data_IF_355514243512
#
_entry.id   IF_355514243512
#
_cell.length_a   1.000
_cell.length_b   1.000
_cell.length_c   1.000
_cell.angle_alpha   90.00
_cell.angle_beta   90.00
_cell.angle_gamma   90.00
#
_symmetry.space_group_name_H-M   'P 1'
#
loop_
_entity.id
_entity.type
_entity.pdbx_description
1 polymer ?
#
# COMPACT_ATOMS: atom_id res chain seq x y z
N UNK A 1 38.91 -19.75 7.73
CA UNK A 1 38.09 -18.36 7.19
C UNK A 1 36.74 -18.57 6.92
N UNK A 2 36.10 -17.78 6.87
CA UNK A 2 34.41 -17.27 6.96
C UNK A 2 33.71 -17.98 5.73
N UNK A 3 33.22 -18.94 5.54
CA UNK A 3 33.34 -19.42 4.35
C UNK A 3 31.50 -18.60 4.00
N UNK A 4 30.64 -17.79 5.22
CA UNK A 4 29.46 -17.25 5.01
C UNK A 4 29.54 -15.77 4.85
N UNK A 5 29.13 -14.91 4.37
CA UNK A 5 28.85 -13.63 4.77
C UNK A 5 27.54 -13.15 4.73
N UNK A 6 27.85 -11.75 5.00
CA UNK A 6 26.09 -11.27 5.50
C UNK A 6 26.47 -9.97 5.19
N UNK A 7 25.41 -9.35 4.22
CA UNK A 7 25.23 -7.53 3.71
C UNK A 7 23.98 -7.46 4.17
N UNK A 8 23.90 -6.40 5.10
CA UNK A 8 22.80 -5.31 5.70
C UNK A 8 22.13 -4.48 4.61
N UNK A 9 22.73 -3.92 3.39
CA UNK A 9 22.50 -3.41 2.77
C UNK A 9 21.61 -4.37 1.80
N UNK A 10 22.34 -5.25 0.91
CA UNK A 10 21.63 -6.71 0.13
C UNK A 10 20.28 -7.50 0.92
N UNK A 11 20.27 -7.73 2.56
CA UNK A 11 19.53 -8.13 3.00
C UNK A 11 19.88 -9.48 2.77
N UNK A 12 20.91 -10.06 3.25
CA UNK A 12 21.35 -11.16 2.50
C UNK A 12 22.43 -11.79 2.45
N UNK A 13 22.65 -13.04 2.23
CA UNK A 13 23.82 -13.97 2.86
C UNK A 13 24.24 -14.39 1.71
N UNK A 14 25.94 -14.18 1.77
CA UNK A 14 26.43 -14.96 0.96
C UNK A 14 27.53 -16.12 1.05
N UNK A 15 27.66 -16.87 0.34
CA UNK A 15 28.59 -17.84 0.17
C UNK A 15 29.85 -17.52 -0.81
N UNK A 16 31.08 -17.88 0.01
CA UNK A 16 32.26 -17.38 -0.47
C UNK A 16 32.35 -16.26 -1.56
N UNK A 17 32.13 -15.42 -1.43
CA UNK A 17 32.40 -14.26 -1.99
C UNK A 17 33.47 -13.44 -2.44
N UNK A 18 33.83 -13.89 -3.94
CA UNK A 18 35.04 -12.73 -4.13
C UNK A 18 34.89 -11.23 -4.35
N UNK A 19 35.19 -11.19 -3.21
CA UNK A 19 36.18 -9.77 -2.45
C UNK A 19 37.06 -8.95 -3.28
N UNK A 20 37.37 -9.19 -4.44
CA UNK A 20 38.31 -8.21 -5.44
C UNK A 20 37.32 -8.31 -6.78
N UNK A 21 36.41 -9.28 -6.64
CA UNK A 21 35.23 -8.74 -7.68
C UNK A 21 34.33 -7.55 -7.24
N UNK A 22 34.38 -6.35 -8.20
CA UNK A 22 33.62 -5.14 -8.02
C UNK A 22 31.82 -5.67 -7.83
N UNK A 23 31.72 -6.93 -8.20
CA UNK A 23 30.23 -7.11 -7.84
C UNK A 23 29.39 -7.64 -6.26
N UNK A 24 30.31 -7.41 -5.50
CA UNK A 24 29.67 -7.61 -3.66
C UNK A 24 29.64 -6.38 -3.01
N UNK A 25 28.92 -6.19 -2.25
CA UNK A 25 28.63 -5.58 -1.32
C UNK A 25 29.93 -5.23 -0.89
N UNK A 26 29.85 -3.66 0.06
CA UNK A 26 31.19 -3.22 0.22
C UNK A 26 30.70 -3.34 1.66
N UNK A 27 29.49 -4.01 2.32
CA UNK A 27 29.49 -3.96 3.93
C UNK A 27 29.48 -5.53 4.49
N UNK A 28 30.11 -6.12 3.76
CA UNK A 28 30.26 -7.70 4.33
C UNK A 28 30.89 -7.82 5.33
N UNK A 29 29.73 -8.41 6.39
CA UNK A 29 30.15 -9.28 7.39
C UNK A 29 31.18 -10.22 7.65
N UNK A 30 31.66 -10.95 8.26
CA UNK A 30 31.94 -12.35 8.24
C UNK A 30 30.71 -13.23 9.12
N UNK A 31 30.05 -14.16 8.79
CA UNK A 31 29.73 -15.06 9.21
C UNK A 31 30.23 -16.53 9.99
N UNK A 32 30.40 -16.53 11.05
CA UNK A 32 30.75 -18.41 11.32
C UNK A 32 29.77 -19.23 10.84
N UNK A 33 30.07 -20.31 10.49
CA UNK A 33 29.21 -21.48 10.09
C UNK A 33 28.32 -21.69 10.53
N UNK A 34 28.67 -21.75 12.46
CA UNK A 34 27.62 -22.10 13.38
C UNK A 34 26.38 -21.28 13.41
N UNK A 35 27.33 -19.81 13.61
CA UNK A 35 25.92 -18.48 13.64
C UNK A 35 25.00 -18.56 12.10
N UNK A 36 25.46 -18.65 10.98
CA UNK A 36 24.69 -19.56 9.53
C UNK A 36 23.93 -20.38 10.38
N UNK A 37 24.20 -21.97 10.61
CA UNK A 37 23.75 -22.56 11.08
C UNK A 37 22.09 -22.35 12.14
N UNK A 38 22.58 -21.51 12.94
CA UNK A 38 22.08 -21.16 13.74
C UNK A 38 20.88 -20.71 13.72
N UNK A 39 21.11 -19.39 12.14
CA UNK A 39 20.30 -18.20 11.79
C UNK A 39 18.87 -19.49 11.08
N UNK A 40 19.71 -20.19 10.42
CA UNK A 40 18.67 -21.06 9.47
C UNK A 40 17.94 -22.45 10.16
N UNK A 41 18.40 -22.67 11.41
CA UNK A 41 17.68 -23.31 12.36
C UNK A 41 16.49 -22.67 13.10
N UNK A 42 16.82 -21.64 13.45
CA UNK A 42 15.75 -20.67 14.24
C UNK A 42 14.81 -20.40 12.77
N UNK A 43 14.95 -20.40 11.27
CA UNK A 43 14.00 -20.06 10.52
C UNK A 43 12.85 -21.58 10.64
N UNK A 44 13.32 -22.42 10.73
CA UNK A 44 12.84 -23.65 10.78
C UNK A 44 12.25 -24.08 12.31
N UNK A 45 12.17 -23.41 13.18
CA UNK A 45 11.68 -23.12 14.43
C UNK A 45 10.89 -22.05 14.57
N UNK A 46 10.40 -21.08 13.32
CA UNK A 46 9.32 -20.18 13.04
C UNK A 46 10.06 -19.25 13.73
N UNK A 47 11.55 -18.96 13.97
CA UNK A 47 11.98 -17.45 14.62
C UNK A 47 12.68 -16.69 12.93
N UNK A 48 12.25 -15.54 12.81
CA UNK A 48 12.49 -14.52 11.74
C UNK A 48 14.50 -14.36 12.45
N UNK A 49 14.96 -13.59 11.05
CA UNK A 49 16.27 -13.49 10.85
C UNK A 49 16.07 -11.81 10.71
N UNK A 50 16.20 -11.03 11.65
CA UNK A 50 16.10 -9.33 11.55
C UNK A 50 17.54 -9.09 11.05
N UNK A 51 17.28 -8.61 9.94
CA UNK A 51 18.36 -7.46 9.63
C UNK A 51 19.03 -5.92 10.29
N UNK A 52 20.20 -6.49 11.16
CA UNK A 52 20.67 -5.52 11.20
C UNK A 52 22.47 -5.13 10.66
N UNK A 53 22.21 -3.47 11.20
CA UNK A 53 23.42 -3.23 10.65
C UNK A 53 24.70 -3.99 11.26
N UNK A 54 24.64 -4.49 12.34
CA UNK A 54 25.82 -5.31 13.46
C UNK A 54 25.37 -6.97 13.37
N UNK A 55 24.91 -6.71 12.24
CA UNK A 55 24.64 -8.45 11.66
C UNK A 55 23.17 -9.15 12.27
N UNK A 56 22.82 -10.18 11.28
CA UNK A 56 21.48 -10.93 11.68
C UNK A 56 21.12 -11.82 12.89
N UNK A 57 19.83 -11.49 13.48
CA UNK A 57 19.59 -11.88 15.03
C UNK A 57 18.45 -12.46 14.41
N UNK A 58 18.44 -13.73 15.21
CA UNK A 58 17.13 -14.32 15.13
C UNK A 58 16.28 -13.78 16.12
N UNK A 59 15.08 -13.06 15.98
CA UNK A 59 13.80 -12.81 16.93
C UNK A 59 12.46 -13.23 16.45
N UNK A 60 11.98 -13.62 17.64
CA UNK A 60 10.73 -14.42 17.48
C UNK A 60 9.54 -13.25 17.25
N UNK A 61 9.01 -13.64 16.06
CA UNK A 61 8.04 -12.64 15.99
C UNK A 61 6.49 -12.86 16.86
N UNK A 62 5.89 -11.87 17.26
CA UNK A 62 4.66 -12.16 18.37
C UNK A 62 3.78 -13.08 17.06
N UNK A 63 3.23 -14.39 17.97
CA UNK A 63 1.64 -14.46 16.97
C UNK A 63 1.08 -13.89 17.73
N UNK A 64 -0.03 -12.94 17.19
CA UNK A 64 -1.26 -12.23 18.02
C UNK A 64 -2.47 -12.96 17.83
N UNK A 65 -2.94 -13.74 18.30
CA UNK A 65 -4.29 -14.40 19.30
C UNK A 65 -5.07 -13.22 17.98
N UNK A 66 -6.40 -14.43 17.66
CA UNK A 66 -7.39 -13.88 16.77
C UNK A 66 -8.12 -12.45 17.88
N UNK A 67 -8.18 -12.34 18.75
CA UNK A 67 -8.79 -11.50 19.57
C UNK A 67 -7.92 -10.36 19.71
N UNK A 68 -6.37 -10.34 19.62
CA UNK A 68 -6.01 -9.18 19.72
C UNK A 68 -5.66 -8.99 18.02
N UNK A 69 -5.75 -9.48 16.99
CA UNK A 69 -5.94 -9.11 16.23
C UNK A 69 -7.22 -8.38 15.74
N UNK A 70 -8.14 -8.52 16.02
CA UNK A 70 -9.44 -7.56 15.96
C UNK A 70 -9.45 -6.82 17.15
N UNK A 71 -8.98 -6.72 18.01
CA UNK A 71 -8.07 -5.28 18.94
C UNK A 71 -7.59 -3.90 18.01
N UNK A 72 -6.67 -4.89 16.95
CA UNK A 72 -5.70 -4.12 16.66
C UNK A 72 -6.40 -3.54 15.46
N UNK A 73 -7.55 -4.50 14.58
CA UNK A 73 -8.20 -3.91 13.58
C UNK A 73 -8.98 -2.80 13.92
N UNK A 74 -9.69 -3.15 14.95
CA UNK A 74 -10.66 -1.91 15.44
C UNK A 74 -9.91 -0.60 15.76
N UNK A 75 -8.80 -0.50 16.84
CA UNK A 75 -7.84 0.34 16.69
C UNK A 75 -7.62 1.04 15.44
N UNK A 76 -7.31 0.39 14.61
CA UNK A 76 -7.09 0.77 12.71
C UNK A 76 -8.28 1.46 12.75
N UNK A 77 -9.49 0.79 12.69
CA UNK A 77 -10.21 1.62 12.53
C UNK A 77 -10.85 2.65 12.66
N UNK A 78 -10.98 2.83 14.03
CA UNK A 78 -10.58 4.31 14.85
C UNK A 78 -9.51 5.27 14.14
N UNK A 79 -8.53 4.81 14.10
CA UNK A 79 -7.72 6.10 13.27
C UNK A 79 -8.04 6.22 11.64
N UNK A 80 -8.24 5.75 11.07
CA UNK A 80 -9.13 5.78 9.62
C UNK A 80 -10.36 6.29 9.86
N UNK A 81 -11.26 6.22 10.68
CA UNK A 81 -11.96 7.25 10.55
C UNK A 81 -11.99 9.35 10.93
N UNK A 82 -10.74 8.90 12.18
CA UNK A 82 -10.92 10.22 12.42
C UNK A 82 -9.66 10.65 11.95
N UNK A 83 -9.00 10.04 10.92
CA UNK A 83 -8.30 10.56 9.51
C UNK A 83 -9.50 11.07 8.69
N UNK A 84 -10.28 10.68 8.18
CA UNK A 84 -11.89 11.09 7.55
C UNK A 84 -12.32 12.17 7.80
N UNK A 85 -12.65 11.92 8.87
CA UNK A 85 -13.48 13.69 10.07
C UNK A 85 -12.30 14.44 10.04
N UNK A 86 -10.68 14.30 9.73
CA UNK A 86 -10.14 15.78 9.95
C UNK A 86 -9.87 16.29 9.15
N UNK A 87 -10.07 15.87 7.63
CA UNK A 87 -10.48 16.15 6.26
C UNK A 87 -12.04 16.34 5.86
N UNK A 88 -13.46 15.66 6.42
CA UNK A 88 -14.13 15.97 6.37
C UNK A 88 -15.07 17.61 6.54
N UNK A 89 -14.42 17.52 8.25
CA UNK A 89 -14.57 18.69 9.04
C UNK A 89 -14.00 19.93 8.57
N UNK A 90 -13.08 20.30 7.93
CA UNK A 90 -12.65 21.72 7.23
C UNK A 90 -13.95 21.52 5.87
N UNK A 91 -14.00 20.73 4.93
CA UNK A 91 -14.14 20.82 3.83
C UNK A 91 -16.14 20.72 4.28
N UNK A 92 -16.69 20.26 5.06
CA UNK A 92 -18.36 20.45 5.72
C UNK A 92 -18.32 21.72 6.03
N UNK A 93 -17.24 22.32 6.58
CA UNK A 93 -17.47 23.51 6.60
C UNK A 93 -17.35 24.52 5.58
N UNK A 94 -16.62 24.51 4.51
CA UNK A 94 -16.71 25.48 3.59
C UNK A 94 -17.98 24.99 2.71
N UNK A 95 -18.36 24.26 2.69
CA UNK A 95 -19.76 23.73 1.85
C UNK A 95 -20.80 24.44 2.95
N UNK A 96 -20.60 24.15 4.21
CA UNK A 96 -21.65 25.31 4.73
C UNK A 96 -21.56 26.73 4.74
N UNK A 97 -20.49 27.06 4.59
CA UNK A 97 -19.98 28.11 4.52
C UNK A 97 -20.77 29.30 2.87
N UNK A 98 -20.88 28.05 2.00
CA UNK A 98 -20.86 28.60 0.47
C UNK A 98 -19.45 28.83 -0.40
N UNK A 99 -18.76 28.78 0.29
CA UNK A 99 -17.35 29.05 -0.32
C UNK A 99 -16.34 28.11 -0.62
N UNK A 100 -16.77 26.44 -0.87
CA UNK A 100 -16.12 26.19 -1.59
C UNK A 100 -16.23 25.63 -2.55
N UNK A 101 -15.46 25.24 -3.07
CA UNK A 101 -14.97 24.62 -4.52
C UNK A 101 -15.54 23.20 -5.05
N UNK A 102 -15.67 23.57 -6.17
CA UNK A 102 -16.34 21.76 -6.88
C UNK A 102 -15.38 20.78 -6.85
N UNK A 103 -13.96 21.01 -6.92
CA UNK A 103 -12.97 19.95 -5.93
C UNK A 103 -12.80 19.99 -4.80
N UNK A 104 -13.23 20.86 -3.78
CA UNK A 104 -13.90 20.21 -2.25
C UNK A 104 -14.77 19.77 -2.00
N UNK A 105 -15.82 20.36 -3.00
CA UNK A 105 -17.28 19.39 -2.91
C UNK A 105 -16.90 17.52 -3.16
N UNK A 106 -16.33 17.38 -4.48
CA UNK A 106 -15.97 16.21 -4.93
C UNK A 106 -15.47 15.03 -3.88
N UNK A 107 -14.12 16.27 -3.19
CA UNK A 107 -13.37 15.46 -2.32
C UNK A 107 -14.08 15.72 -1.06
N UNK A 108 -15.18 16.32 -0.52
CA UNK A 108 -15.85 15.47 0.75
C UNK A 108 -16.99 14.48 0.41
N UNK A 109 -17.24 14.40 -0.96
CA UNK A 109 -18.10 13.05 -1.10
C UNK A 109 -17.05 12.11 -0.92
N UNK A 110 -16.34 11.80 -1.52
CA UNK A 110 -15.21 10.69 -1.86
C UNK A 110 -15.04 10.63 -0.41
N UNK A 111 -14.40 11.43 0.40
CA UNK A 111 -13.66 11.01 1.92
C UNK A 111 -15.17 11.00 2.94
N UNK A 112 -16.70 11.39 2.80
CA UNK A 112 -17.48 10.78 3.29
C UNK A 112 -17.73 9.07 2.59
N UNK A 113 -18.18 9.00 1.63
CA UNK A 113 -17.92 7.83 0.95
C UNK A 113 -17.17 6.46 1.72
N UNK A 114 -15.96 7.07 1.70
CA UNK A 114 -14.80 6.05 2.15
C UNK A 114 -14.82 6.26 3.91
N UNK A 115 -15.05 7.18 4.64
CA UNK A 115 -15.36 6.73 6.13
C UNK A 115 -16.87 5.48 6.38
N UNK A 116 -17.87 5.85 5.75
CA UNK A 116 -19.15 5.20 5.66
C UNK A 116 -18.40 3.51 5.41
N UNK A 117 -17.28 3.62 4.25
CA UNK A 117 -17.21 2.00 3.76
C UNK A 117 -16.15 1.48 4.98
N UNK A 118 -15.32 2.50 5.79
CA UNK A 118 -14.00 1.68 6.91
C UNK A 118 -15.17 1.82 7.71
N UNK A 119 -16.25 2.49 7.88
CA UNK A 119 -17.12 1.87 9.51
C UNK A 119 -17.70 0.55 9.30
N UNK A 120 -18.10 0.25 7.44
CA UNK A 120 -18.79 -1.15 7.68
C UNK A 120 -17.88 -2.40 7.69
N UNK A 121 -16.20 -2.00 7.48
CA UNK A 121 -15.32 -3.29 7.49
C UNK A 121 -15.68 -4.17 8.67
N UNK A 122 -15.69 -5.59 8.45
CA UNK A 122 -15.70 -6.65 9.63
C UNK A 122 -14.18 -6.49 10.19
N UNK A 123 -13.58 -6.43 11.38
CA UNK A 123 -12.57 -6.61 11.92
C UNK A 123 -12.33 -7.55 12.36
N UNK A 124 -13.40 -8.91 12.35
CA UNK A 124 -12.01 -10.33 12.01
C UNK A 124 -11.77 -10.69 11.18
N UNK A 125 -11.96 -9.77 9.97
CA UNK A 125 -11.31 -10.70 8.51
C UNK A 125 -11.29 -9.20 7.61
N UNK A 126 -10.28 -8.46 7.91
CA UNK A 126 -10.39 -7.03 7.51
C UNK A 126 -9.82 -6.53 5.92
N UNK A 127 -11.48 -6.01 5.29
CA UNK A 127 -10.88 -5.52 4.01
C UNK A 127 -10.96 -3.80 3.93
N UNK A 128 -9.45 -3.36 3.76
CA UNK A 128 -9.88 -1.82 4.02
C UNK A 128 -10.27 -1.23 3.32
N UNK A 129 -10.82 -0.26 2.42
CA UNK A 129 -11.16 0.50 1.57
C UNK A 129 -10.03 1.35 1.25
N UNK A 130 -9.61 1.56 -0.45
CA UNK A 130 -8.65 2.62 -0.52
C UNK A 130 -8.97 4.23 -0.35
N UNK A 131 -7.67 4.28 0.30
CA UNK A 131 -7.90 5.89 0.88
C UNK A 131 -8.17 7.18 -0.71
N UNK A 132 -9.50 7.79 -0.72
CA UNK A 132 -9.32 8.50 -1.50
C UNK A 132 -8.27 9.40 -1.61
N UNK A 133 -7.68 10.09 -2.92
CA UNK A 133 -7.02 11.11 -3.14
C UNK A 133 -6.67 12.18 -1.79
N UNK A 134 -5.96 12.90 -1.57
CA UNK A 134 -5.45 13.79 -0.45
C UNK A 134 -5.02 14.91 -1.06
N UNK A 135 -5.46 15.27 -2.45
CA UNK A 135 -5.08 16.75 -3.73
C UNK A 135 -5.52 17.63 -2.98
N UNK A 136 -4.70 18.49 -2.07
CA UNK A 136 -3.49 20.09 -2.16
C UNK A 136 -2.68 19.58 -3.37
N UNK A 137 -3.03 20.35 -4.29
CA UNK A 137 -1.94 20.09 -5.74
C UNK A 137 -0.30 20.53 -4.98
N UNK A 138 0.21 19.79 -5.61
CA UNK A 138 1.28 20.12 -5.64
C UNK A 138 1.57 19.75 -7.67
N UNK A 139 2.08 20.85 -8.41
CA UNK A 139 2.22 20.94 -9.22
C UNK A 139 3.48 20.06 -10.26
N UNK A 140 2.94 19.78 -11.72
CA UNK A 140 3.97 19.25 -12.61
C UNK A 140 4.11 17.49 -12.23
N UNK A 141 3.35 17.18 -13.17
CA UNK A 141 3.41 16.15 -14.43
C UNK A 141 2.39 15.13 -14.66
N UNK A 142 2.25 15.58 -15.78
CA UNK A 142 0.75 14.48 -16.87
C UNK A 142 0.65 13.23 -16.40
N UNK A 143 -0.14 12.49 -15.38
CA UNK A 143 -0.46 11.42 -15.70
C UNK A 143 -2.16 11.15 -15.61
N UNK A 144 -2.55 10.26 -16.56
CA UNK A 144 -4.00 10.34 -16.70
C UNK A 144 -4.96 9.83 -15.67
N UNK A 145 -5.66 9.88 -15.46
CA UNK A 145 -6.87 9.97 -15.08
C UNK A 145 -7.28 8.38 -15.35
N UNK A 146 -6.93 7.60 -14.39
CA UNK A 146 -8.12 6.09 -14.65
C UNK A 146 -9.09 5.91 -13.69
N UNK A 147 -10.48 6.69 -14.20
CA UNK A 147 -11.28 6.42 -13.60
C UNK A 147 -12.44 5.51 -14.88
N UNK A 148 -11.64 3.91 -14.68
CA UNK A 148 -12.56 3.25 -15.27
C UNK A 148 -13.35 2.36 -14.36
N UNK A 149 -14.68 3.01 -14.11
CA UNK A 149 -16.19 1.96 -13.80
C UNK A 149 -16.92 3.51 -14.20
N UNK A 150 -18.34 3.10 -15.05
CA UNK A 150 -18.84 2.20 -15.14
C UNK A 150 -19.42 1.98 -16.28
N UNK A 151 -19.61 0.97 -16.96
CA UNK A 151 -20.36 0.40 -17.91
C UNK A 151 -22.19 0.86 -17.66
N UNK A 152 -22.68 1.02 -18.56
CA UNK A 152 -24.24 1.25 -18.60
C UNK A 152 -24.94 2.51 -18.60
N UNK A 153 -25.09 3.29 -19.76
CA UNK A 153 -26.24 3.39 -19.78
C UNK A 153 -26.94 3.61 -21.44
N UNK A 154 -28.28 3.14 -22.11
CA UNK A 154 -28.64 3.04 -23.33
C UNK A 154 -29.62 4.12 -23.65
N UNK A 155 -29.32 4.81 -25.02
CA UNK A 155 -30.48 5.62 -25.53
C UNK A 155 -30.24 7.05 -25.52
N UNK A 156 -29.92 7.58 -26.48
CA UNK A 156 -30.65 8.70 -27.59
C UNK A 156 -29.49 9.49 -28.01
N UNK A 157 -29.45 9.26 -29.48
CA UNK A 157 -30.40 10.24 -30.54
C UNK A 157 -29.95 9.36 -31.94
N UNK A 158 -30.45 8.98 -32.32
CA UNK A 158 -31.58 9.82 -33.90
C UNK A 158 -31.35 10.34 -34.72
N UNK A 159 -31.02 9.91 -35.89
CA UNK A 159 -31.07 10.75 -37.23
C UNK A 159 -30.43 12.07 -37.24
N UNK A 160 -29.37 12.36 -37.88
CA UNK A 160 -29.39 13.02 -39.40
C UNK A 160 -27.70 12.75 -40.24
N UNK A 161 -27.92 12.56 -41.43
CA UNK A 161 -26.81 12.33 -42.44
C UNK A 161 -26.57 11.17 -42.43
N UNK A 162 -26.44 10.52 -43.92
CA UNK A 162 -26.83 10.93 -44.97
C UNK A 162 -26.76 9.45 -45.88
N UNK A 163 -27.31 9.07 -46.44
CA UNK A 163 -27.15 8.75 -47.91
C UNK A 163 -25.80 9.24 -48.45
N UNK A 164 -25.60 7.40 -49.43
CA UNK A 164 -24.46 7.52 -50.37
C UNK A 164 -23.40 6.34 -49.95
N UNK A 165 -23.69 5.09 -50.03
CA UNK A 165 -23.15 4.37 -51.39
C UNK A 165 -24.18 2.99 -51.37
N UNK A 166 -24.69 2.81 -52.81
CA UNK A 166 -24.88 2.34 -53.75
C UNK A 166 -24.61 1.03 -53.61
N UNK A 167 -25.11 -0.30 -52.71
CA UNK A 167 -25.72 -1.31 -54.07
C UNK A 167 -24.71 -1.55 -55.55
N UNK A 168 -24.14 -2.63 -55.38
CA UNK A 168 -24.23 -3.12 -56.89
C UNK A 168 -23.24 -5.11 -56.33
N UNK A 169 -23.97 -6.07 -56.94
CA UNK A 169 -23.44 -7.25 -56.83
C UNK A 169 -22.54 -8.02 -56.31
#
# INVERSE_FOLDING_TARGET
MSEYYYSFKEKGFFWQPDTESDNYPDDLIPLTDEHYRELMQGQVDGKYIEHRKGGPVLVEHREYTPEELIVQAEARKAELLAEAESVIAPLARAVKRNIATDEEIKRLEAWELYSVMVNRVDTSNPDWPEKPASSRYCGNSGHLISVKVAESFTLLKSSVLSFLIYAIH
#
